data_IF_633316710755
#
_entry.id   IF_633316710755
#
_cell.length_a   1.000
_cell.length_b   1.000
_cell.length_c   1.000
_cell.angle_alpha   90.00
_cell.angle_beta   90.00
_cell.angle_gamma   90.00
#
_symmetry.space_group_name_H-M   'P 1'
#
loop_
_entity.id
_entity.type
_entity.pdbx_description
1 polymer ?
#
# COMPACT_ATOMS: atom_id res chain seq x y z
N UNK A 1 15.17 8.65 1.60
CA UNK A 1 15.91 9.93 1.57
C UNK A 1 15.08 10.92 0.50
N UNK A 2 14.78 11.88 0.70
CA UNK A 2 14.36 12.91 0.11
C UNK A 2 15.60 13.73 -0.49
N UNK A 3 15.70 13.94 -1.54
CA UNK A 3 16.87 15.60 -2.10
C UNK A 3 16.06 15.63 -3.23
N UNK A 4 16.16 16.61 -4.05
CA UNK A 4 15.52 17.44 -5.11
C UNK A 4 16.04 16.93 -6.42
N UNK A 5 17.34 16.25 -6.29
CA UNK A 5 18.10 16.02 -7.36
C UNK A 5 17.82 14.49 -8.12
N UNK A 6 17.00 13.51 -6.96
CA UNK A 6 17.05 12.38 -6.81
C UNK A 6 15.30 12.29 -7.68
N UNK A 7 14.56 13.47 -7.71
CA UNK A 7 13.24 13.41 -8.41
C UNK A 7 13.57 13.67 -10.17
N UNK A 8 13.20 12.39 -10.96
CA UNK A 8 13.42 12.50 -12.39
C UNK A 8 12.52 13.41 -12.90
N UNK A 9 13.14 13.74 -13.79
CA UNK A 9 12.75 14.73 -15.22
C UNK A 9 11.91 13.89 -16.20
N UNK A 10 11.78 12.46 -16.13
CA UNK A 10 11.00 11.76 -17.29
C UNK A 10 10.81 10.34 -16.70
N UNK A 11 9.57 9.49 -16.25
CA UNK A 11 9.72 8.66 -16.27
C UNK A 11 8.62 7.94 -17.00
N UNK A 12 9.29 6.77 -17.58
CA UNK A 12 8.56 5.71 -18.11
C UNK A 12 8.01 4.62 -17.55
N UNK A 13 7.21 4.21 -17.91
CA UNK A 13 5.67 3.31 -17.20
C UNK A 13 5.88 1.40 -18.26
N UNK A 14 6.73 1.43 -18.51
CA UNK A 14 7.21 0.32 -19.31
C UNK A 14 6.76 -1.54 -18.53
N UNK A 15 5.77 -1.58 -19.22
CA UNK A 15 4.74 -3.11 -18.14
C UNK A 15 5.85 -4.31 -18.55
N UNK A 16 6.19 -4.40 -19.85
CA UNK A 16 7.66 -5.31 -20.12
C UNK A 16 8.58 -6.00 -19.30
N UNK A 17 8.92 -4.61 -18.57
CA UNK A 17 9.81 -4.96 -17.61
C UNK A 17 9.46 -5.43 -16.50
N UNK A 18 8.17 -5.93 -16.20
CA UNK A 18 7.50 -6.37 -15.06
C UNK A 18 7.08 -7.93 -14.95
N UNK A 19 7.27 -8.17 -16.39
CA UNK A 19 6.31 -9.83 -16.65
C UNK A 19 7.04 -10.65 -15.88
N UNK A 20 8.49 -10.35 -15.40
CA UNK A 20 9.07 -11.46 -14.96
C UNK A 20 9.05 -11.52 -13.69
N UNK A 21 8.17 -10.24 -12.97
CA UNK A 21 8.28 -10.31 -11.63
C UNK A 21 7.22 -11.58 -11.07
N UNK A 22 7.96 -11.92 -10.02
CA UNK A 22 7.34 -13.37 -8.96
C UNK A 22 5.89 -13.05 -8.88
N UNK A 23 4.95 -14.13 -8.36
CA UNK A 23 3.13 -13.97 -7.70
C UNK A 23 3.86 -12.67 -6.32
N UNK A 24 5.00 -13.62 -5.57
CA UNK A 24 5.16 -13.11 -4.45
C UNK A 24 5.80 -11.39 -4.47
N UNK A 25 6.73 -11.00 -5.56
CA UNK A 25 6.57 -9.41 -5.97
C UNK A 25 5.42 -8.86 -6.61
N UNK A 26 4.83 -9.16 -7.06
CA UNK A 26 3.64 -8.97 -7.67
C UNK A 26 3.05 -8.60 -6.53
N UNK A 27 2.47 -9.18 -5.42
CA UNK A 27 1.48 -8.84 -4.28
C UNK A 27 2.12 -8.38 -3.07
N UNK A 28 3.41 -8.39 -3.11
CA UNK A 28 4.52 -7.04 -2.10
C UNK A 28 4.22 -5.94 -2.77
N UNK A 29 4.32 -5.61 -4.22
CA UNK A 29 4.72 -4.48 -4.44
C UNK A 29 3.21 -4.00 -5.23
N UNK A 30 2.32 -4.49 -5.84
CA UNK A 30 1.11 -4.05 -5.80
C UNK A 30 0.21 -3.66 -3.94
N UNK A 31 0.55 -4.28 -3.27
CA UNK A 31 0.05 -3.75 -1.80
C UNK A 31 0.55 -2.79 -1.66
N UNK A 32 1.71 -2.17 -1.53
CA UNK A 32 2.75 -1.12 -1.42
C UNK A 32 2.37 0.08 -2.17
N UNK A 33 1.71 -0.22 -3.79
CA UNK A 33 0.84 1.13 -4.06
C UNK A 33 -0.22 0.95 -3.53
N UNK A 34 -0.79 0.09 -3.19
CA UNK A 34 -2.32 0.36 -2.42
C UNK A 34 -1.79 1.08 -1.33
N UNK A 35 -1.16 0.74 -0.22
CA UNK A 35 -0.81 1.53 1.04
C UNK A 35 -0.58 2.81 0.82
N UNK A 36 0.33 2.96 -0.35
CA UNK A 36 0.77 4.55 -0.70
C UNK A 36 -0.27 5.69 -1.43
N UNK A 37 -1.53 5.13 -2.30
CA UNK A 37 -2.45 5.38 -2.12
C UNK A 37 -3.65 5.76 -1.43
N UNK A 38 -3.69 4.67 -0.53
CA UNK A 38 -4.54 4.91 0.39
C UNK A 38 -4.15 5.47 2.11
N UNK A 39 -2.93 5.83 2.24
CA UNK A 39 -2.63 6.81 2.93
C UNK A 39 -2.36 7.93 2.69
N UNK A 40 -1.97 8.62 1.49
CA UNK A 40 -2.50 9.91 0.53
C UNK A 40 -3.63 10.48 0.49
N UNK A 41 -4.60 9.29 0.53
CA UNK A 41 -6.58 9.86 0.33
C UNK A 41 -6.20 10.02 1.95
N UNK A 42 -6.04 9.42 2.69
CA UNK A 42 -6.49 9.75 4.03
C UNK A 42 -5.55 10.59 5.14
N UNK A 43 -4.51 10.79 4.32
CA UNK A 43 -3.76 12.36 5.06
C UNK A 43 -4.43 13.55 5.11
N UNK A 44 -3.89 14.20 6.12
CA UNK A 44 -4.75 15.62 6.30
C UNK A 44 -4.45 16.59 5.15
N UNK A 45 -5.37 17.60 5.20
CA UNK A 45 -5.12 18.67 4.33
C UNK A 45 -5.44 18.79 3.09
N UNK A 46 -6.42 19.52 2.43
CA UNK A 46 -6.91 19.75 1.00
C UNK A 46 -6.04 19.60 0.21
N UNK A 47 -6.19 18.95 -1.36
CA UNK A 47 -5.32 18.11 -2.30
C UNK A 47 -6.55 17.70 -3.15
N UNK A 48 -7.32 17.61 -3.57
CA UNK A 48 -8.17 17.14 -4.97
C UNK A 48 -7.49 16.79 -5.54
N UNK A 49 -6.35 16.96 -6.35
CA UNK A 49 -5.64 16.61 -7.27
C UNK A 49 -4.82 15.39 -6.78
N UNK A 50 -4.40 15.43 -5.56
CA UNK A 50 -3.67 14.03 -4.96
C UNK A 50 -4.75 13.00 -4.98
N UNK A 51 -5.83 13.55 -4.09
CA UNK A 51 -7.31 12.57 -3.77
C UNK A 51 -7.73 12.20 -4.94
N UNK A 52 -7.80 12.51 -6.28
CA UNK A 52 -8.48 11.60 -7.13
C UNK A 52 -7.14 10.79 -7.64
N UNK A 53 -6.02 10.95 -7.79
CA UNK A 53 -4.83 10.02 -8.19
C UNK A 53 -5.16 9.14 -7.74
N UNK A 54 -4.91 9.45 -5.76
CA UNK A 54 -5.35 8.22 -4.94
C UNK A 54 -6.76 7.02 -5.45
N UNK A 55 -7.44 7.71 -5.51
CA UNK A 55 -8.67 6.80 -5.60
C UNK A 55 -8.67 6.36 -6.58
N UNK A 56 -8.40 6.91 -7.99
CA UNK A 56 -8.19 6.09 -8.90
C UNK A 56 -6.79 5.11 -9.11
N UNK A 57 -5.72 5.34 -8.32
CA UNK A 57 -5.05 4.06 -8.29
C UNK A 57 -5.33 3.04 -7.24
N UNK A 58 -6.00 3.04 -6.35
CA UNK A 58 -6.71 2.23 -5.56
C UNK A 58 -8.32 1.22 -6.65
N UNK A 59 -8.44 2.29 -7.40
CA UNK A 59 -9.38 1.66 -7.98
C UNK A 59 -8.58 0.28 -9.47
N UNK A 60 -7.97 1.12 -9.73
CA UNK A 60 -7.03 0.31 -10.91
C UNK A 60 -6.25 -1.28 -9.85
N UNK A 61 -6.05 -1.07 -8.66
CA UNK A 61 -5.17 -2.00 -8.16
C UNK A 61 -6.29 -3.07 -7.71
N UNK A 62 -7.44 -2.73 -7.07
CA UNK A 62 -8.44 -3.81 -6.67
C UNK A 62 -8.98 -4.99 -8.19
N UNK A 63 -8.93 -3.59 -9.30
CA UNK A 63 -9.24 -4.45 -11.00
C UNK A 63 -8.21 -5.29 -11.05
N UNK A 64 -6.22 -4.90 -10.40
CA UNK A 64 -6.32 -5.69 -11.44
C UNK A 64 -4.62 -6.55 -10.89
N UNK A 65 -4.59 -6.24 -9.96
CA UNK A 65 -3.52 -6.72 -8.99
C UNK A 65 -4.09 -8.39 -8.81
N UNK A 66 -5.00 -8.93 -8.42
CA UNK A 66 -5.07 -9.98 -8.49
C UNK A 66 -4.82 -11.19 -9.75
N UNK A 67 -5.10 -10.67 -10.59
CA UNK A 67 -5.09 -10.83 -12.16
C UNK A 67 -3.58 -10.61 -12.37
N UNK A 68 -2.96 -9.62 -12.26
CA UNK A 68 -1.09 -10.15 -12.58
C UNK A 68 -0.70 -10.62 -11.63
N UNK A 69 -1.37 -10.92 -10.51
CA UNK A 69 -0.55 -12.05 -9.46
C UNK A 69 -0.70 -13.56 -10.05
N UNK A 70 -1.96 -13.86 -10.63
CA UNK A 70 -2.35 -15.18 -10.95
C UNK A 70 -1.82 -15.47 -12.45
N UNK A 71 -1.47 -14.43 -13.37
CA UNK A 71 -0.84 -14.25 -14.49
C UNK A 71 0.11 -13.14 -14.78
N UNK A 72 0.99 -13.31 -14.45
CA UNK A 72 2.33 -12.54 -14.60
C UNK A 72 2.32 -11.71 -16.04
N UNK A 73 1.89 -12.35 -16.96
CA UNK A 73 2.22 -12.04 -18.17
C UNK A 73 1.15 -11.46 -18.77
N UNK A 74 0.04 -10.75 -17.92
CA UNK A 74 -1.16 -9.99 -18.31
C UNK A 74 -0.49 -8.55 -18.47
N UNK A 75 -0.30 -7.99 -19.51
CA UNK A 75 0.13 -6.80 -19.88
C UNK A 75 -0.90 -5.94 -19.26
N UNK A 76 -1.88 -5.91 -19.80
CA UNK A 76 -2.90 -4.85 -19.52
C UNK A 76 -2.91 -4.16 -17.91
N UNK A 77 -2.78 -5.94 -16.66
CA UNK A 77 -2.93 -5.88 -15.43
C UNK A 77 -1.46 -5.08 -14.87
N UNK A 78 -0.84 -5.40 -16.00
CA UNK A 78 0.50 -4.92 -15.45
C UNK A 78 0.65 -3.43 -15.77
N UNK A 79 0.21 -3.06 -16.66
CA UNK A 79 0.15 -1.40 -17.31
C UNK A 79 -0.55 -0.48 -16.11
N UNK A 80 -1.74 -1.69 -15.66
CA UNK A 80 -2.43 -0.98 -14.53
C UNK A 80 -2.13 -0.61 -12.83
N UNK A 81 -1.27 -1.67 -12.90
CA UNK A 81 -0.54 -1.91 -11.61
C UNK A 81 0.78 -0.46 -11.44
N UNK A 82 1.37 -0.43 -12.51
CA UNK A 82 2.21 0.55 -12.92
C UNK A 82 1.69 1.86 -12.79
N UNK A 83 0.89 1.85 -13.25
CA UNK A 83 0.17 3.39 -13.22
C UNK A 83 -0.51 3.71 -11.97
N UNK A 84 -0.58 2.99 -11.11
CA UNK A 84 -1.51 2.28 -9.61
C UNK A 84 -0.34 3.34 -8.51
N UNK A 85 1.14 2.32 -9.00
CA UNK A 85 1.66 2.66 -8.22
C UNK A 85 2.40 4.65 -8.16
N UNK A 86 2.36 4.64 -9.70
CA UNK A 86 3.03 6.26 -10.13
C UNK A 86 2.09 7.06 -9.75
N UNK A 87 0.62 7.09 -9.54
CA UNK A 87 0.04 7.82 -8.94
C UNK A 87 0.12 7.92 -7.27
N UNK A 88 -0.07 6.89 -6.90
CA UNK A 88 0.20 6.73 -5.44
C UNK A 88 1.62 7.72 -4.90
N UNK A 89 2.76 7.53 -6.04
CA UNK A 89 4.17 8.09 -5.52
C UNK A 89 4.12 9.16 -5.71
N UNK A 90 3.05 9.86 -6.49
CA UNK A 90 2.53 11.48 -7.15
C UNK A 90 1.63 12.07 -5.94
N UNK A 91 0.61 10.74 -5.72
CA UNK A 91 -0.22 11.48 -4.69
C UNK A 91 0.31 11.51 -2.76
N UNK A 92 1.42 10.58 -2.64
CA UNK A 92 1.65 10.77 -0.89
C UNK A 92 2.76 12.52 -0.50
N UNK A 93 2.77 12.71 -2.19
CA UNK A 93 3.26 14.29 -1.32
C UNK A 93 2.65 14.99 -0.92
N UNK A 94 1.34 14.34 -0.32
CA UNK A 94 0.40 15.44 0.47
C UNK A 94 0.70 14.48 1.97
N UNK A 95 1.23 13.17 1.84
CA UNK A 95 1.87 12.40 3.34
C UNK A 95 1.51 11.15 3.43
N UNK A 96 2.32 10.31 3.72
CA UNK A 96 2.24 9.10 4.70
C UNK A 96 1.57 8.78 5.64
N UNK A 97 1.28 8.06 6.53
CA UNK A 97 0.68 7.29 7.63
C UNK A 97 1.80 6.55 8.28
N UNK A 98 0.69 5.52 9.30
CA UNK A 98 1.49 4.64 10.12
C UNK A 98 1.63 3.36 9.54
N UNK A 99 1.17 3.20 7.88
CA UNK A 99 1.53 1.73 7.60
C UNK A 99 2.88 2.14 7.27
N UNK A 100 3.39 2.98 7.10
CA UNK A 100 4.88 3.40 6.37
C UNK A 100 5.97 3.39 7.62
N UNK A 101 5.30 4.65 8.82
CA UNK A 101 6.44 4.84 9.65
C UNK A 101 6.62 3.18 10.39
N UNK A 102 5.92 2.29 10.64
CA UNK A 102 5.78 1.00 11.15
C UNK A 102 6.52 0.48 10.72
N UNK A 103 6.83 0.40 8.64
CA UNK A 103 7.28 -0.39 8.21
C UNK A 103 8.58 -0.33 8.19
N UNK A 104 9.03 0.88 7.94
CA UNK A 104 10.14 1.41 7.56
C UNK A 104 11.18 1.02 8.60
N UNK A 105 11.22 0.89 10.02
CA UNK A 105 11.89 0.27 11.01
C UNK A 105 11.91 -1.14 11.37
N UNK A 106 11.13 -2.24 10.79
CA UNK A 106 10.95 -3.36 10.64
C UNK A 106 11.71 -3.63 9.34
N UNK A 107 11.33 -3.15 8.17
CA UNK A 107 12.44 -2.83 6.97
C UNK A 107 13.87 -2.90 7.24
N UNK A 108 14.28 -1.61 7.97
CA UNK A 108 15.79 -1.48 8.35
C UNK A 108 16.51 -2.36 9.27
N UNK A 109 15.95 -2.71 10.22
CA UNK A 109 16.15 -3.59 11.29
C UNK A 109 16.57 -5.31 10.80
N UNK A 110 15.73 -5.92 10.09
CA UNK A 110 14.41 -7.12 10.03
C UNK A 110 15.20 -7.31 8.70
N UNK A 111 15.32 -6.77 7.49
CA UNK A 111 15.27 -7.06 5.91
C UNK A 111 14.23 -7.96 5.72
N UNK A 112 12.81 -7.17 5.98
CA UNK A 112 11.64 -7.78 5.69
C UNK A 112 11.24 -7.02 4.59
N UNK A 113 10.73 -7.45 3.30
CA UNK A 113 10.46 -6.71 2.15
C UNK A 113 9.72 -5.34 2.64
N UNK A 114 9.79 -4.54 1.91
CA UNK A 114 8.97 -3.31 2.86
C UNK A 114 7.36 -3.59 2.19
N UNK A 115 6.56 -3.72 0.88
CA UNK A 115 5.38 -3.81 0.72
C UNK A 115 4.58 -4.84 1.02
N UNK A 116 5.52 -6.46 1.72
CA UNK A 116 5.29 -7.49 2.95
C UNK A 116 4.81 -6.61 4.13
N UNK A 117 5.63 -6.04 4.83
CA UNK A 117 5.28 -5.41 5.66
C UNK A 117 4.12 -4.31 6.17
N UNK A 118 4.30 -3.56 4.56
CA UNK A 118 3.32 -2.84 4.48
C UNK A 118 1.44 -3.42 4.79
N UNK A 119 1.80 -4.86 3.51
CA UNK A 119 0.45 -5.31 3.89
C UNK A 119 -0.11 -6.40 5.13
N UNK A 120 1.22 -6.63 5.53
CA UNK A 120 0.78 -6.51 7.22
C UNK A 120 0.31 -6.18 8.43
N UNK A 121 0.78 -4.89 8.02
CA UNK A 121 0.16 -3.45 9.27
C UNK A 121 -1.09 -3.12 8.42
N UNK A 122 -1.13 -2.56 7.05
CA UNK A 122 -2.50 -2.13 6.74
C UNK A 122 -3.89 -2.39 7.48
N UNK A 123 -4.44 -3.65 8.12
CA UNK A 123 -5.45 -3.65 8.76
C UNK A 123 -6.06 -3.20 10.12
N UNK A 124 -4.38 -3.63 10.89
CA UNK A 124 -4.23 -2.72 11.89
C UNK A 124 -3.91 -1.59 12.15
N UNK A 125 -3.42 -0.63 11.06
CA UNK A 125 -3.59 0.47 11.04
C UNK A 125 -5.00 1.67 11.02
N UNK A 126 -5.18 0.59 10.05
CA UNK A 126 -7.22 0.77 9.37
C UNK A 126 -8.08 0.74 10.91
N UNK A 127 -7.71 -0.04 11.31
CA UNK A 127 -8.56 -0.41 12.72
C UNK A 127 -7.95 0.71 13.37
N UNK A 128 -6.71 1.06 13.64
CA UNK A 128 -6.42 2.11 15.16
C UNK A 128 -7.13 3.32 14.54
N UNK A 129 -6.83 3.97 12.97
CA UNK A 129 -7.22 5.50 12.70
C UNK A 129 -8.14 5.45 12.38
N UNK A 130 -9.71 3.83 12.40
CA UNK A 130 -10.80 4.34 12.29
C UNK A 130 -11.65 5.50 12.66
N UNK A 131 -11.46 6.09 13.84
CA UNK A 131 -12.07 7.14 14.12
C UNK A 131 -11.86 8.47 13.47
N UNK A 132 -11.36 8.55 13.49
CA UNK A 132 -10.18 9.91 11.94
C UNK A 132 -10.46 9.49 10.71
N UNK A 133 -10.31 8.57 10.17
CA UNK A 133 -10.44 8.35 8.64
C UNK A 133 -12.01 7.65 8.66
N UNK A 134 -13.34 7.54 8.76
CA UNK A 134 -14.13 6.26 8.90
C UNK A 134 -14.66 6.87 7.41
N UNK A 135 -14.97 8.66 7.27
CA UNK A 135 -16.01 8.56 6.32
C UNK A 135 -15.18 9.36 5.15
N UNK A 136 -13.81 9.18 5.31
CA UNK A 136 -12.81 8.99 3.89
C UNK A 136 -12.78 7.67 3.02
N UNK A 137 -12.75 6.51 4.47
CA UNK A 137 -13.18 5.42 3.69
C UNK A 137 -14.31 4.86 3.09
N UNK A 138 -15.24 5.56 3.85
CA UNK A 138 -17.07 5.36 3.25
C UNK A 138 -16.96 5.69 1.86
N UNK A 139 -15.99 6.95 1.48
CA UNK A 139 -16.33 7.64 0.19
C UNK A 139 -15.56 6.43 -0.61
N UNK A 140 -14.19 6.17 -0.37
CA UNK A 140 -13.30 5.33 -1.28
C UNK A 140 -13.96 3.64 -1.39
N UNK A 141 -15.24 3.21 -0.62
CA UNK A 141 -16.19 2.44 -0.79
C UNK A 141 -17.19 2.65 -2.08
N UNK A 142 -17.55 3.77 -1.88
CA UNK A 142 -18.48 4.17 -3.21
C UNK A 142 -17.66 4.04 -4.41
N UNK A 143 -16.56 4.94 -4.54
CA UNK A 143 -15.83 4.71 -5.69
C UNK A 143 -15.51 3.55 -6.28
N UNK A 144 -15.14 2.76 -5.08
CA UNK A 144 -14.62 1.06 -5.32
C UNK A 144 -15.48 0.00 -5.68
N UNK A 145 -16.94 1.05 -5.39
CA UNK A 145 -17.99 0.11 -5.60
C UNK A 145 -18.45 -1.09 -4.78
N UNK A 146 -17.89 -0.75 -3.92
CA UNK A 146 -17.97 -1.84 -2.30
C UNK A 146 -19.18 -1.25 -1.14
N UNK A 147 -19.60 -2.05 -0.33
CA UNK A 147 -20.64 -1.38 0.25
C UNK A 147 -20.33 -0.57 1.29
N UNK A 148 -21.26 0.93 1.26
CA UNK A 148 -20.54 1.98 2.35
C UNK A 148 -20.69 1.96 3.46
N UNK A 149 -19.36 0.86 3.96
CA UNK A 149 -19.08 0.76 5.30
C UNK A 149 -17.77 0.32 5.60
N UNK A 150 -17.11 1.00 6.81
CA UNK A 150 -15.46 0.65 7.06
C UNK A 150 -15.87 -0.68 7.11
N UNK A 151 -16.40 -1.43 7.90
CA UNK A 151 -15.74 -3.12 7.49
C UNK A 151 -16.17 -4.00 6.45
N UNK A 152 -16.99 -3.07 5.11
CA UNK A 152 -16.77 -3.58 3.70
C UNK A 152 -15.26 -3.35 3.11
N UNK A 153 -15.26 -2.23 3.72
CA UNK A 153 -13.56 -1.70 3.26
C UNK A 153 -12.78 -2.90 3.87
N UNK A 154 -12.42 -2.82 5.28
CA UNK A 154 -11.34 -3.62 5.58
C UNK A 154 -11.83 -5.37 5.49
N UNK A 155 -12.90 -5.72 4.87
CA UNK A 155 -13.34 -7.31 4.50
C UNK A 155 -12.45 -6.92 2.93
N UNK A 156 -12.74 -6.35 2.70
CA UNK A 156 -12.04 -6.26 1.05
C UNK A 156 -10.54 -6.53 1.00
N UNK A 157 -9.66 -5.28 1.89
CA UNK A 157 -8.50 -5.68 2.31
C UNK A 157 -7.74 -7.10 3.11
N UNK A 158 -8.76 -7.44 3.89
CA UNK A 158 -8.34 -8.85 4.35
C UNK A 158 -8.69 -10.24 2.86
N UNK A 159 -9.17 -10.14 2.11
CA UNK A 159 -10.08 -10.85 1.08
C UNK A 159 -8.89 -10.70 0.49
N UNK A 160 -8.34 -9.93 0.19
CA UNK A 160 -7.06 -9.03 -0.99
C UNK A 160 -6.07 -9.63 -0.45
N UNK A 161 -5.41 -9.68 1.11
CA UNK A 161 -4.09 -10.70 1.32
C UNK A 161 -4.62 -11.91 1.26
N UNK A 162 -6.05 -12.32 1.83
CA UNK A 162 -5.68 -14.12 1.69
C UNK A 162 -5.61 -14.35 0.25
N UNK A 163 -6.08 -13.73 -0.72
CA UNK A 163 -5.94 -14.09 -2.43
C UNK A 163 -5.13 -13.96 -2.88
N UNK A 164 -3.75 -12.89 -2.46
CA UNK A 164 -2.29 -12.73 -2.48
C UNK A 164 -1.43 -13.76 -1.63
N UNK A 165 -1.78 -14.61 -1.05
CA UNK A 165 -1.26 -15.22 0.08
C UNK A 165 -0.43 -14.77 0.79
N UNK A 166 -0.61 -13.70 1.37
CA UNK A 166 0.08 -12.26 2.25
C UNK A 166 0.05 -12.77 3.87
N UNK A 167 1.13 -13.26 4.32
CA UNK A 167 1.05 -13.86 5.71
C UNK A 167 0.08 -12.66 6.68
N UNK A 168 -0.54 -12.63 7.90
CA UNK A 168 -0.78 -12.15 8.84
C UNK A 168 -0.58 -11.47 9.89
N UNK A 169 0.50 -12.26 10.33
CA UNK A 169 1.30 -11.57 11.39
C UNK A 169 2.93 -11.63 10.82
N UNK A 170 3.72 -10.43 11.22
CA UNK A 170 4.99 -10.50 11.12
C UNK A 170 5.65 -11.82 11.51
N UNK A 171 5.58 -12.54 12.67
CA UNK A 171 6.27 -13.71 13.23
C UNK A 171 5.96 -14.95 12.45
N UNK A 172 5.33 -14.11 11.78
CA UNK A 172 5.22 -15.42 10.20
C UNK A 172 6.48 -15.63 9.29
N UNK A 173 7.13 -14.12 8.98
CA UNK A 173 7.83 -13.21 8.20
C UNK A 173 9.59 -13.54 8.56
N UNK A 174 9.21 -13.19 9.65
CA UNK A 174 10.70 -12.98 10.53
C UNK A 174 10.80 -13.39 12.21
N UNK A 175 11.93 -13.73 13.11
CA UNK A 175 11.98 -13.97 14.23
C UNK A 175 11.70 -12.80 15.45
N UNK A 176 10.50 -13.00 16.04
CA UNK A 176 10.45 -12.11 16.61
C UNK A 176 10.06 -12.46 18.09
N UNK A 177 11.20 -13.06 18.46
CA UNK A 177 11.85 -13.84 19.90
C UNK A 177 12.71 -12.24 20.98
N UNK A 178 13.25 -11.42 19.69
CA UNK A 178 14.18 -11.12 20.98
C UNK A 178 14.04 -8.94 20.08
N UNK A 179 12.98 -8.63 19.82
CA UNK A 179 12.40 -7.68 19.39
C UNK A 179 12.10 -6.57 20.66
N UNK A 180 12.52 -5.27 20.49
CA UNK A 180 12.29 -4.22 21.32
C UNK A 180 11.59 -3.46 20.47
N UNK A 181 9.99 -3.61 21.53
CA UNK A 181 9.16 -2.69 20.88
C UNK A 181 9.30 -1.56 21.03
N UNK A 182 9.61 -0.73 21.98
CA UNK A 182 9.41 0.06 22.44
C UNK A 182 10.65 1.08 21.25
N UNK A 183 11.58 0.53 21.38
CA UNK A 183 12.25 0.93 20.47
C UNK A 183 11.94 1.29 18.98
N UNK A 184 11.49 0.14 18.27
CA UNK A 184 10.33 -0.07 16.86
C UNK A 184 9.67 1.05 17.01
N UNK A 185 8.95 1.51 18.27
CA UNK A 185 7.91 1.91 18.15
C UNK A 185 8.25 3.46 18.46
N UNK A 186 9.55 3.85 19.14
CA UNK A 186 10.16 5.08 18.92
C UNK A 186 10.28 5.49 17.57
N UNK A 187 11.45 4.67 16.85
CA UNK A 187 11.80 4.57 15.62
C UNK A 187 10.47 4.75 14.73
N UNK A 188 8.91 4.26 14.93
CA UNK A 188 8.17 4.70 14.27
C UNK A 188 7.27 6.24 14.18
N UNK A 189 7.56 6.61 15.71
CA UNK A 189 6.92 7.67 16.01
C UNK A 189 7.60 9.04 15.45
N UNK A 190 9.09 8.67 15.26
CA UNK A 190 9.60 10.00 14.69
C UNK A 190 9.83 9.78 13.28
N UNK A 191 9.59 8.87 12.24
CA UNK A 191 9.58 8.80 11.25
C UNK A 191 8.12 9.77 10.39
#
# INVERSE_FOLDING_TARGET
IFHPKMLPSIVILDPLLTLDLSPRLTAATGMDALAHNLEAFCAPGYHPMADGMAIEGMKLIKKSLIKAFKNGKDINARMDLLSAASMGSTAFQKGLGAIHSLSHPVNGKFNVHHGLSNAIFMPYVLTFNKPSIENKIISICDYLNLDKSFKSFLNWILELRNNLNIPHKLSDVMDCNNIDLDELSLMAFED
#
